data_IF_633646296945
#
_entry.id   IF_633646296945
#
_cell.length_a   1.000
_cell.length_b   1.000
_cell.length_c   1.000
_cell.angle_alpha   90.00
_cell.angle_beta   90.00
_cell.angle_gamma   90.00
#
_symmetry.space_group_name_H-M   'P 1'
#
loop_
_entity.id
_entity.type
_entity.pdbx_description
1 polymer ?
#
# COMPACT_ATOMS: atom_id res chain seq x y z
N UNK A 1 11.41 19.95 6.71
CA UNK A 1 11.08 18.83 8.17
C UNK A 1 10.94 17.44 8.01
N UNK A 2 11.77 16.63 8.80
CA UNK A 2 11.26 15.43 8.52
C UNK A 2 10.21 14.84 9.14
N UNK A 3 9.35 14.55 8.61
CA UNK A 3 7.62 13.60 9.07
C UNK A 3 8.40 12.59 10.48
N UNK A 4 7.86 13.37 11.45
CA UNK A 4 7.61 12.68 12.87
C UNK A 4 6.95 11.10 12.61
N UNK A 5 5.98 10.85 11.58
CA UNK A 5 5.38 9.74 11.39
C UNK A 5 6.46 8.68 10.61
N UNK A 6 7.35 8.98 10.02
CA UNK A 6 8.61 8.03 10.00
C UNK A 6 9.58 7.45 10.86
N UNK A 7 9.59 7.77 12.06
CA UNK A 7 9.59 7.15 13.08
C UNK A 7 8.89 6.09 13.59
N UNK A 8 7.80 5.35 13.12
CA UNK A 8 7.13 4.69 13.64
C UNK A 8 7.23 3.45 12.50
N UNK A 9 7.83 3.30 11.76
CA UNK A 9 8.07 2.14 10.77
C UNK A 9 10.14 1.94 10.52
N UNK A 10 9.65 0.68 9.87
CA UNK A 10 10.94 0.30 9.89
C UNK A 10 12.08 1.12 9.53
N UNK A 11 13.32 1.06 10.11
CA UNK A 11 14.65 1.99 10.05
C UNK A 11 15.30 1.68 8.33
N UNK A 12 14.99 2.68 8.05
CA UNK A 12 15.81 3.01 6.46
C UNK A 12 16.66 3.89 6.17
N UNK A 13 17.36 4.00 5.52
CA UNK A 13 18.44 4.73 5.34
C UNK A 13 17.83 6.36 4.86
N UNK A 14 16.83 6.84 3.67
CA UNK A 14 16.50 7.68 3.93
C UNK A 14 15.43 8.32 4.79
N UNK A 15 15.14 7.57 5.79
CA UNK A 15 14.66 8.13 6.76
C UNK A 15 15.31 8.37 8.17
N UNK A 16 16.77 7.91 8.38
CA UNK A 16 17.64 8.01 9.37
C UNK A 16 18.26 9.48 8.83
N UNK A 17 18.01 9.65 7.85
CA UNK A 17 19.52 10.83 7.01
C UNK A 17 18.54 12.36 7.65
N UNK A 18 17.80 12.29 7.88
CA UNK A 18 16.81 13.53 8.30
C UNK A 18 16.89 13.67 9.95
N UNK A 19 17.89 12.96 10.65
CA UNK A 19 17.58 13.11 12.04
C UNK A 19 19.20 13.19 12.08
N UNK A 20 20.49 13.33 10.95
CA UNK A 20 22.14 13.62 10.78
C UNK A 20 21.99 15.01 11.29
N UNK A 21 20.96 16.22 10.64
CA UNK A 21 21.45 17.38 11.22
C UNK A 21 21.13 17.89 12.23
N UNK A 22 19.86 17.56 13.07
CA UNK A 22 19.70 17.99 14.45
C UNK A 22 20.65 17.12 15.63
N UNK A 23 21.23 15.58 15.00
CA UNK A 23 22.40 15.09 15.60
C UNK A 23 23.48 15.74 15.70
N UNK A 24 24.08 15.94 14.60
CA UNK A 24 25.40 17.04 14.46
C UNK A 24 25.70 17.92 15.40
N UNK A 25 23.96 18.93 15.47
CA UNK A 25 24.02 20.36 15.63
C UNK A 25 24.25 20.16 17.49
N UNK A 26 23.50 19.08 18.15
CA UNK A 26 23.38 18.68 19.31
C UNK A 26 25.14 18.08 19.90
N UNK A 27 25.41 17.55 19.07
CA UNK A 27 27.36 17.08 19.44
C UNK A 27 28.12 17.99 18.88
N UNK A 28 27.69 19.37 18.53
CA UNK A 28 28.71 20.28 18.74
C UNK A 28 28.35 21.06 19.70
N UNK A 29 27.38 21.45 19.94
CA UNK A 29 26.92 22.06 21.05
C UNK A 29 27.27 21.66 22.46
N UNK A 30 26.94 20.40 22.72
CA UNK A 30 27.97 19.34 23.63
C UNK A 30 29.71 19.07 23.33
N UNK A 31 29.92 18.90 22.80
CA UNK A 31 31.53 18.82 21.93
C UNK A 31 31.73 20.21 22.42
N UNK A 32 31.91 21.51 22.47
CA UNK A 32 32.81 22.81 22.91
C UNK A 32 32.40 22.96 23.73
N UNK A 33 31.53 22.87 24.66
CA UNK A 33 32.08 22.86 26.81
C UNK A 33 32.83 22.06 27.12
N UNK A 34 33.02 20.99 26.37
CA UNK A 34 33.69 19.66 27.12
C UNK A 34 34.84 20.15 26.61
N UNK A 35 35.33 20.04 25.58
CA UNK A 35 36.96 20.58 24.81
C UNK A 35 37.58 21.64 25.24
N UNK A 36 36.11 22.49 25.68
CA UNK A 36 36.61 24.01 26.19
C UNK A 36 37.53 23.55 27.73
N UNK A 37 36.65 22.75 28.14
CA UNK A 37 36.73 22.18 29.76
C UNK A 37 38.38 21.88 29.81
N UNK A 38 38.67 20.82 28.73
CA UNK A 38 39.83 19.87 28.85
C UNK A 38 40.60 20.51 28.66
N UNK A 39 40.94 21.61 27.58
CA UNK A 39 41.98 22.32 27.40
C UNK A 39 42.38 22.62 28.38
N UNK A 40 41.72 23.68 29.53
CA UNK A 40 42.22 24.39 30.43
C UNK A 40 42.86 23.08 31.73
N UNK A 41 42.42 21.99 31.52
CA UNK A 41 43.11 21.18 32.65
C UNK A 41 44.24 20.12 31.92
N UNK A 42 44.59 20.11 30.63
CA UNK A 42 45.28 19.27 29.70
C UNK A 42 45.78 19.93 28.81
N UNK A 43 47.26 20.02 27.81
CA UNK A 43 47.35 20.34 26.69
C UNK A 43 46.40 19.96 25.84
N UNK A 44 46.16 21.05 24.82
CA UNK A 44 45.24 20.79 23.60
C UNK A 44 45.70 20.09 22.78
N UNK A 45 46.90 19.43 22.68
CA UNK A 45 47.59 18.02 21.85
C UNK A 45 47.10 16.89 22.35
N UNK A 46 46.61 16.91 23.66
CA UNK A 46 46.26 15.25 24.04
C UNK A 46 44.81 15.60 23.72
N UNK A 47 43.72 15.90 23.92
CA UNK A 47 42.47 15.43 23.61
C UNK A 47 42.31 15.40 21.91
N UNK A 48 42.87 16.51 21.08
CA UNK A 48 43.08 16.17 19.91
C UNK A 48 43.91 15.01 19.35
N UNK A 49 44.48 14.73 19.90
CA UNK A 49 45.67 13.18 19.51
C UNK A 49 44.76 12.23 20.12
N UNK A 50 44.27 12.10 21.17
CA UNK A 50 43.10 11.31 21.55
C UNK A 50 41.94 10.96 20.72
N UNK A 51 41.12 12.41 20.16
CA UNK A 51 40.19 11.96 19.45
C UNK A 51 40.76 11.69 17.91
N UNK A 52 42.09 11.96 17.28
CA UNK A 52 42.46 11.47 16.50
C UNK A 52 42.63 10.23 16.06
N UNK A 53 43.46 9.69 17.26
CA UNK A 53 43.73 8.02 17.90
C UNK A 53 42.15 7.49 17.89
N UNK A 54 41.35 7.65 18.21
CA UNK A 54 39.82 7.18 18.74
C UNK A 54 39.43 6.93 17.35
N UNK A 55 39.37 7.99 16.65
CA UNK A 55 38.33 7.63 15.54
C UNK A 55 39.73 6.99 14.73
N UNK A 56 40.33 7.05 14.16
CA UNK A 56 41.75 6.05 13.47
C UNK A 56 41.17 4.98 13.62
N UNK A 57 41.34 4.60 14.83
CA UNK A 57 40.89 3.25 15.77
C UNK A 57 39.55 2.65 14.78
N UNK A 58 38.33 3.68 15.38
CA UNK A 58 37.40 3.22 14.89
C UNK A 58 37.31 2.84 13.43
N UNK A 59 37.79 4.01 12.78
CA UNK A 59 37.91 3.37 10.82
C UNK A 59 38.60 1.98 10.86
N UNK A 60 39.67 1.99 11.15
CA UNK A 60 40.43 0.67 11.31
C UNK A 60 39.60 -0.33 11.79
N UNK A 61 38.78 -0.84 13.10
CA UNK A 61 38.14 -1.72 13.14
C UNK A 61 36.90 -1.72 12.13
N UNK A 62 36.22 -0.79 11.76
CA UNK A 62 35.15 -0.53 10.91
C UNK A 62 35.89 -1.61 9.49
N UNK A 63 36.76 -0.85 9.13
CA UNK A 63 37.66 -1.62 7.63
C UNK A 63 37.20 -2.81 8.03
N UNK A 64 38.07 -3.62 9.41
CA UNK A 64 38.44 -5.02 9.51
C UNK A 64 37.06 -5.89 10.12
N UNK A 65 36.43 -5.18 10.44
CA UNK A 65 35.03 -5.46 10.48
C UNK A 65 33.97 -5.81 9.40
N UNK A 66 34.19 -5.01 8.08
CA UNK A 66 33.61 -5.05 7.17
C UNK A 66 34.19 -5.94 6.82
N UNK A 67 35.61 -6.27 6.61
CA UNK A 67 36.07 -7.09 5.91
C UNK A 67 36.19 -8.73 6.38
N UNK A 68 36.02 -8.91 7.45
CA UNK A 68 35.83 -9.88 8.45
C UNK A 68 34.64 -10.76 7.84
N UNK A 69 33.81 -9.90 8.44
CA UNK A 69 31.90 -10.23 8.90
C UNK A 69 31.14 -9.62 7.91
N UNK A 70 31.37 -9.06 6.60
CA UNK A 70 31.09 -8.34 5.40
C UNK A 70 30.66 -9.40 5.13
N UNK A 71 29.12 -9.80 4.47
CA UNK A 71 28.71 -10.27 3.58
C UNK A 71 29.36 -10.28 2.00
N UNK A 72 30.29 -11.32 1.39
CA UNK A 72 30.65 -11.19 0.26
C UNK A 72 29.78 -11.16 -0.95
N UNK A 73 28.82 -11.66 -0.45
CA UNK A 73 27.28 -11.88 -1.03
C UNK A 73 26.58 -12.26 -0.50
N UNK A 74 25.14 -11.41 -1.01
CA UNK A 74 23.83 -11.65 -0.13
C UNK A 74 23.32 -12.77 -1.19
N UNK A 75 22.36 -13.61 0.14
CA UNK A 75 21.38 -14.17 -0.47
C UNK A 75 19.96 -14.00 -0.03
N UNK A 76 19.49 -12.87 -0.29
CA UNK A 76 18.45 -12.50 -0.36
C UNK A 76 18.43 -11.52 -1.98
N UNK A 77 17.71 -12.28 -2.63
CA UNK A 77 17.57 -11.76 -4.20
C UNK A 77 16.31 -10.95 -4.26
N UNK A 78 15.74 -11.34 -3.48
CA UNK A 78 14.66 -9.90 -3.50
C UNK A 78 14.74 -8.46 -3.89
N UNK A 79 13.41 -7.49 -3.62
CA UNK A 79 13.64 -5.88 -3.67
C UNK A 79 14.57 -5.44 -2.80
N UNK A 80 14.34 -6.08 -1.81
CA UNK A 80 15.11 -5.28 -0.62
C UNK A 80 16.30 -5.98 -0.50
N UNK A 81 16.72 -6.79 -1.18
CA UNK A 81 18.41 -7.41 -0.93
C UNK A 81 19.20 -7.47 -2.27
N UNK A 82 19.92 -8.03 -2.57
CA UNK A 82 21.06 -8.15 -3.70
C UNK A 82 19.92 -8.87 -5.11
N UNK A 83 19.75 -6.82 -5.52
CA UNK A 83 18.82 -7.34 -7.32
C UNK A 83 19.44 -7.81 -8.38
N UNK A 84 19.41 -8.76 -8.65
CA UNK A 84 19.97 -9.74 -9.24
C UNK A 84 19.19 -10.37 -10.35
N UNK A 85 19.63 -10.72 -11.59
CA UNK A 85 18.91 -11.21 -12.56
C UNK A 85 18.74 -10.54 -14.65
N UNK A 86 18.98 -9.70 -13.68
CA UNK A 86 18.69 -8.15 -15.25
C UNK A 86 19.67 -9.39 -16.53
N UNK A 87 21.04 -9.60 -15.98
CA UNK A 87 21.37 -9.80 -17.16
C UNK A 87 21.33 -11.26 -17.82
N UNK A 88 20.60 -12.44 -17.03
CA UNK A 88 20.03 -13.72 -16.74
C UNK A 88 18.88 -13.69 -17.81
N UNK A 89 18.15 -12.56 -17.32
CA UNK A 89 16.68 -12.24 -18.36
C UNK A 89 16.82 -11.50 -19.23
N UNK A 90 17.46 -10.39 -19.45
CA UNK A 90 17.51 -9.05 -20.59
C UNK A 90 18.31 -9.51 -21.81
N UNK A 91 19.40 -10.35 -21.13
CA UNK A 91 20.36 -10.79 -22.09
C UNK A 91 20.94 -11.99 -22.82
N UNK A 92 20.24 -12.89 -21.80
CA UNK A 92 20.91 -14.04 -22.11
C UNK A 92 19.90 -14.82 -22.28
N UNK A 93 18.35 -14.75 -21.98
CA UNK A 93 16.86 -15.61 -21.88
C UNK A 93 16.28 -14.87 -22.72
N UNK A 94 15.58 -13.96 -22.76
CA UNK A 94 14.49 -13.22 -23.11
C UNK A 94 14.70 -13.10 -25.05
N UNK A 95 15.73 -13.01 -25.31
CA UNK A 95 16.05 -12.69 -26.35
C UNK A 95 16.02 -13.88 -27.69
N UNK A 96 16.23 -15.14 -26.67
CA UNK A 96 16.31 -16.43 -27.01
C UNK A 96 14.61 -17.19 -27.95
N UNK A 97 13.96 -16.49 -26.63
CA UNK A 97 12.57 -16.81 -26.80
C UNK A 97 11.78 -15.82 -27.80
N UNK A 98 11.96 -14.92 -27.71
CA UNK A 98 11.27 -13.67 -29.05
C UNK A 98 11.86 -13.94 -30.25
N UNK A 99 13.38 -14.86 -30.54
CA UNK A 99 13.76 -15.44 -31.43
C UNK A 99 13.14 -16.07 -32.05
N UNK A 100 12.94 -16.91 -31.72
CA UNK A 100 12.07 -18.51 -31.89
C UNK A 100 10.65 -18.22 -31.97
N UNK A 101 9.62 -16.97 -31.60
CA UNK A 101 8.41 -17.60 -32.40
C UNK A 101 8.37 -15.19 -32.12
N UNK A 102 8.04 -14.99 -33.06
CA UNK A 102 8.02 -13.16 -33.51
C UNK A 102 6.61 -12.84 -33.28
N UNK A 103 5.33 -14.14 -32.74
CA UNK A 103 4.54 -13.68 -32.47
C UNK A 103 4.54 -13.41 -30.45
N UNK A 104 5.34 -13.86 -29.78
CA UNK A 104 5.39 -14.00 -28.66
C UNK A 104 5.88 -12.74 -27.98
N UNK A 105 4.41 -12.22 -26.73
CA UNK A 105 4.42 -11.63 -25.96
C UNK A 105 5.07 -12.14 -24.78
N UNK A 106 6.03 -11.10 -23.67
CA UNK A 106 6.66 -11.73 -22.52
C UNK A 106 6.02 -10.71 -21.08
N UNK A 107 5.64 -10.93 -20.29
CA UNK A 107 5.17 -10.42 -19.40
C UNK A 107 6.23 -10.77 -18.44
N UNK A 108 7.15 -9.11 -17.93
CA UNK A 108 8.09 -10.01 -16.37
C UNK A 108 7.98 -9.21 -15.45
N UNK A 109 7.88 -9.64 -13.99
CA UNK A 109 7.50 -9.12 -13.00
C UNK A 109 8.62 -8.09 -12.28
N UNK A 110 8.18 -7.42 -11.91
CA UNK A 110 8.89 -6.03 -11.49
C UNK A 110 9.36 -5.90 -10.01
N UNK A 111 8.62 -7.07 -9.06
CA UNK A 111 9.24 -7.55 -7.80
C UNK A 111 10.14 -7.53 -7.44
N UNK A 112 11.51 -7.85 -7.65
CA UNK A 112 12.76 -7.90 -7.56
C UNK A 112 13.50 -7.13 -7.17
N UNK A 113 12.96 -5.90 -8.57
CA UNK A 113 14.01 -4.76 -8.61
C UNK A 113 13.41 -3.49 -8.91
N UNK A 114 14.85 -2.44 -7.57
CA UNK A 114 14.01 -1.01 -8.14
C UNK A 114 14.36 -0.53 -9.42
N UNK A 115 13.30 0.14 -10.34
CA UNK A 115 13.46 0.87 -11.12
C UNK A 115 13.76 -0.54 -12.33
N UNK A 116 12.99 -1.59 -12.84
CA UNK A 116 12.75 -2.54 -13.26
C UNK A 116 12.96 -2.20 -14.89
N UNK A 117 11.27 -1.35 -14.89
CA UNK A 117 11.60 -0.76 -16.36
C UNK A 117 12.73 -0.35 -17.29
N UNK A 118 13.53 0.65 -16.46
CA UNK A 118 14.57 0.67 -17.09
C UNK A 118 15.52 -0.19 -17.65
N UNK A 119 15.33 -2.17 -17.51
CA UNK A 119 15.95 -2.96 -18.22
C UNK A 119 15.49 -3.09 -19.82
N UNK A 120 14.17 -2.52 -19.56
CA UNK A 120 13.73 -2.57 -21.32
C UNK A 120 14.43 -1.83 -21.95
N UNK A 121 14.49 -0.39 -21.20
CA UNK A 121 15.07 0.58 -22.43
C UNK A 121 17.00 0.18 -22.48
N UNK A 122 17.37 -0.22 -21.63
CA UNK A 122 18.92 -0.40 -21.44
C UNK A 122 19.06 -1.51 -22.22
N UNK A 123 18.51 -2.95 -22.30
CA UNK A 123 19.41 -3.65 -22.83
C UNK A 123 18.39 -4.40 -24.24
N UNK A 124 16.81 -3.70 -24.67
CA UNK A 124 16.36 -4.03 -25.71
C UNK A 124 16.43 -2.68 -26.76
N UNK A 125 16.51 -3.57 -28.43
CA UNK A 125 16.31 -2.85 -29.34
C UNK A 125 15.11 -2.08 -29.56
N UNK A 126 14.49 -0.65 -30.39
CA UNK A 126 13.23 -0.25 -30.40
C UNK A 126 12.00 -1.44 -31.44
N UNK A 127 13.11 -2.80 -31.70
CA UNK A 127 11.94 -3.46 -32.59
C UNK A 127 11.35 -4.19 -30.99
N UNK A 128 12.51 -5.00 -30.09
CA UNK A 128 11.51 -5.99 -29.17
C UNK A 128 11.08 -5.67 -27.58
N UNK A 129 11.52 -4.26 -27.78
CA UNK A 129 10.68 -3.55 -26.78
C UNK A 129 9.30 -3.52 -26.63
N UNK A 130 8.35 -3.45 -27.66
CA UNK A 130 7.23 -3.47 -27.66
C UNK A 130 6.44 -4.87 -27.35
N UNK A 131 7.08 -6.03 -27.42
CA UNK A 131 7.35 -7.11 -27.17
C UNK A 131 7.12 -7.76 -25.77
N UNK A 132 7.76 -7.20 -24.88
CA UNK A 132 8.11 -7.24 -23.41
C UNK A 132 7.85 -5.80 -22.77
N UNK A 133 6.91 -6.17 -21.84
CA UNK A 133 6.00 -5.40 -20.74
C UNK A 133 6.76 -5.71 -19.07
N UNK A 134 6.64 -4.95 -18.32
CA UNK A 134 7.03 -4.84 -16.78
C UNK A 134 5.39 -5.86 -16.41
N UNK A 135 5.37 -6.69 -16.29
CA UNK A 135 4.14 -7.04 -15.90
C UNK A 135 4.16 -8.51 -14.44
N UNK A 136 3.50 -8.01 -13.59
CA UNK A 136 3.45 -8.98 -12.65
C UNK A 136 2.29 -10.16 -12.67
N UNK A 137 2.17 -10.92 -12.10
CA UNK A 137 0.91 -12.37 -12.04
C UNK A 137 -0.58 -11.36 -11.34
N UNK A 138 0.13 -10.75 -10.38
CA UNK A 138 -1.23 -9.77 -10.04
C UNK A 138 -2.20 -9.20 -10.84
N UNK A 139 -1.79 -8.39 -11.46
CA UNK A 139 -2.46 -8.25 -13.43
C UNK A 139 -3.46 -9.10 -13.28
N UNK A 140 -3.14 -10.34 -13.33
CA UNK A 140 -4.38 -11.87 -13.51
C UNK A 140 -5.14 -12.40 -12.78
N UNK A 141 -4.67 -12.05 -11.49
CA UNK A 141 -5.11 -12.75 -10.10
C UNK A 141 -6.24 -11.37 -9.80
N UNK A 142 -6.07 -10.31 -9.71
CA UNK A 142 -6.55 -8.84 -8.99
C UNK A 142 -7.85 -8.96 -9.78
N UNK A 143 -8.11 -9.21 -10.94
CA UNK A 143 -8.76 -8.58 -11.87
C UNK A 143 -9.48 -9.52 -13.38
N UNK A 144 -10.01 -9.83 -13.54
CA UNK A 144 -10.08 -10.79 -15.05
C UNK A 144 -9.55 -10.20 -16.13
N UNK A 145 -8.71 -9.82 -16.53
CA UNK A 145 -7.65 -8.96 -17.77
C UNK A 145 -7.38 -10.17 -18.71
N UNK A 146 -7.76 -9.84 -19.96
CA UNK A 146 -7.54 -10.45 -21.09
C UNK A 146 -6.14 -11.38 -21.10
N UNK A 147 -5.83 -12.62 -21.40
CA UNK A 147 -4.47 -13.04 -21.21
C UNK A 147 -4.53 -13.75 -22.35
N UNK A 148 -3.19 -13.22 -24.02
CA UNK A 148 -3.56 -13.44 -24.90
C UNK A 148 -2.82 -15.32 -24.77
N UNK A 149 -2.79 -15.75 -25.77
CA UNK A 149 -2.49 -17.22 -25.85
C UNK A 149 -0.96 -17.53 -25.96
N UNK A 150 -0.41 -16.38 -26.48
CA UNK A 150 0.86 -16.42 -26.61
C UNK A 150 1.76 -15.33 -25.33
N UNK A 151 1.14 -15.41 -24.29
CA UNK A 151 1.48 -14.59 -23.20
C UNK A 151 2.67 -15.60 -22.78
N UNK A 152 3.92 -15.03 -22.55
CA UNK A 152 4.97 -16.21 -21.32
C UNK A 152 5.17 -14.90 -20.40
N UNK A 153 5.36 -15.40 -19.17
CA UNK A 153 5.26 -14.40 -17.99
C UNK A 153 6.40 -15.01 -17.60
N UNK A 154 7.26 -14.20 -16.83
CA UNK A 154 8.87 -14.27 -16.18
C UNK A 154 7.85 -13.74 -14.89
N UNK A 155 8.01 -14.72 -14.08
CA UNK A 155 7.53 -14.50 -12.21
C UNK A 155 8.51 -15.19 -11.69
N UNK A 156 8.92 -14.36 -10.15
CA UNK A 156 9.53 -14.87 -9.18
C UNK A 156 8.85 -16.04 -7.91
N UNK A 157 9.58 -16.38 -7.52
CA UNK A 157 9.16 -17.90 -6.31
C UNK A 157 7.61 -17.79 -5.71
N UNK A 158 7.33 -16.68 -5.30
CA UNK A 158 6.30 -15.93 -4.41
C UNK A 158 5.43 -15.81 -5.60
N UNK A 159 5.29 -15.03 -6.75
CA UNK A 159 4.06 -15.30 -7.70
C UNK A 159 3.94 -16.28 -8.17
N UNK A 160 4.92 -17.16 -8.47
CA UNK A 160 4.44 -19.04 -8.81
C UNK A 160 3.55 -19.12 -7.93
N UNK A 161 3.65 -19.60 -6.80
CA UNK A 161 4.02 -19.79 -5.33
C UNK A 161 1.78 -19.45 -4.97
N UNK A 162 1.58 -18.04 -5.92
CA UNK A 162 0.07 -17.87 -5.56
C UNK A 162 -0.66 -17.92 -6.68
N UNK A 163 0.24 -18.36 -7.86
CA UNK A 163 -0.75 -18.76 -9.22
C UNK A 163 -0.91 -19.83 -9.08
N UNK A 164 0.10 -20.85 -8.44
CA UNK A 164 -0.25 -22.51 -8.45
C UNK A 164 -1.74 -22.34 -7.38
N UNK A 165 -1.46 -21.56 -6.19
CA UNK A 165 -2.90 -21.77 -4.95
C UNK A 165 -3.86 -21.10 -5.82
N UNK A 166 -4.27 -20.67 -6.45
CA UNK A 166 -5.45 -20.09 -7.13
C UNK A 166 -6.27 -20.94 -8.06
N UNK A 167 -7.44 -20.69 -7.57
CA UNK A 167 -8.65 -21.61 -8.41
C UNK A 167 -9.10 -20.96 -9.60
N UNK A 168 -8.15 -20.01 -9.81
CA UNK A 168 -8.40 -18.88 -11.06
C UNK A 168 -7.94 -19.55 -12.24
N UNK A 169 -6.27 -20.17 -11.95
CA UNK A 169 -5.85 -21.16 -13.20
C UNK A 169 -5.79 -22.38 -13.26
N UNK A 170 -6.24 -23.43 -14.52
CA UNK A 170 -6.99 -24.18 -14.66
C UNK A 170 -5.58 -25.24 -15.03
N UNK A 171 -4.27 -24.40 -15.65
CA UNK A 171 -2.98 -24.53 -15.87
C UNK A 171 -1.91 -23.71 -15.82
N UNK A 172 -0.79 -24.22 -14.97
CA UNK A 172 0.32 -23.17 -14.96
C UNK A 172 1.49 -23.51 -15.16
N UNK A 173 2.26 -23.95 -16.49
CA UNK A 173 3.10 -24.26 -17.23
C UNK A 173 4.30 -23.75 -17.18
N UNK A 174 5.10 -24.22 -16.83
CA UNK A 174 6.54 -24.25 -16.18
C UNK A 174 7.35 -24.37 -17.48
N UNK A 175 7.67 -23.47 -18.28
CA UNK A 175 8.89 -23.83 -19.16
C UNK A 175 10.40 -23.36 -19.24
N UNK A 176 10.64 -22.55 -18.04
CA UNK A 176 12.32 -22.83 -17.70
C UNK A 176 11.88 -21.71 -16.37
N UNK A 177 13.02 -22.61 -15.55
CA UNK A 177 13.50 -21.97 -14.46
C UNK A 177 14.78 -22.01 -14.65
N UNK A 178 15.22 -20.18 -13.61
CA UNK A 178 16.40 -19.85 -13.69
C UNK A 178 16.85 -19.90 -12.41
N UNK A 179 17.89 -20.28 -12.11
CA UNK A 179 18.26 -20.44 -10.39
C UNK A 179 18.97 -18.53 -10.05
N UNK A 180 18.71 -18.49 -8.71
CA UNK A 180 19.77 -17.60 -8.20
C UNK A 180 21.05 -18.38 -8.36
N UNK A 181 22.07 -17.15 -8.21
CA UNK A 181 23.69 -17.63 -7.76
C UNK A 181 23.60 -18.90 -6.26
N UNK A 182 23.00 -18.73 -5.98
CA UNK A 182 23.11 -19.68 -4.54
C UNK A 182 22.60 -21.45 -5.19
N UNK A 183 21.84 -21.35 -6.41
CA UNK A 183 20.95 -22.52 -6.90
C UNK A 183 19.45 -22.62 -6.35
N UNK A 184 18.82 -21.47 -5.63
CA UNK A 184 17.77 -21.38 -5.20
C UNK A 184 16.92 -20.78 -6.58
N UNK A 185 15.87 -21.05 -6.47
CA UNK A 185 15.05 -20.80 -7.32
C UNK A 185 14.66 -19.40 -7.74
N UNK A 186 15.04 -18.52 -8.92
CA UNK A 186 15.00 -17.08 -9.42
C UNK A 186 13.67 -16.90 -9.72
N UNK A 187 13.65 -17.17 -10.93
CA UNK A 187 12.82 -16.74 -12.28
C UNK A 187 12.49 -18.17 -13.16
N UNK A 188 10.76 -17.55 -12.82
CA UNK A 188 9.85 -19.31 -13.93
C UNK A 188 9.49 -18.30 -15.04
N UNK A 189 9.71 -18.78 -16.43
CA UNK A 189 9.12 -18.85 -17.57
C UNK A 189 7.33 -19.53 -17.54
N UNK A 190 6.78 -19.03 -17.64
CA UNK A 190 5.50 -19.72 -17.13
C UNK A 190 3.93 -19.38 -18.21
N UNK A 191 3.37 -20.36 -18.64
CA UNK A 191 2.25 -20.21 -19.63
C UNK A 191 1.38 -20.43 -18.33
N UNK A 192 0.30 -19.49 -18.30
CA UNK A 192 -1.17 -19.77 -17.77
C UNK A 192 -2.06 -19.66 -18.45
N UNK A 193 -3.34 -20.69 -17.74
CA UNK A 193 -4.51 -20.65 -18.62
C UNK A 193 -5.38 -20.35 -17.62
N UNK A 194 -6.30 -19.22 -17.84
CA UNK A 194 -7.40 -19.80 -16.64
C UNK A 194 -8.54 -20.61 -16.95
N UNK A 195 -9.18 -20.70 -15.57
CA UNK A 195 -9.91 -22.47 -15.16
C UNK A 195 -10.93 -21.81 -16.35
N UNK A 196 -12.30 -22.91 -16.82
CA UNK A 196 -13.14 -22.85 -17.31
C UNK A 196 -14.08 -22.06 -16.79
N UNK A 197 -14.63 -22.19 -15.30
CA UNK A 197 -15.08 -21.23 -14.53
C UNK A 197 -14.80 -20.32 -13.97
N UNK A 198 -13.77 -19.72 -14.54
CA UNK A 198 -13.06 -18.12 -13.50
C UNK A 198 -14.07 -17.02 -14.02
N UNK A 199 -14.70 -16.60 -14.29
CA UNK A 199 -16.17 -15.76 -14.54
C UNK A 199 -16.95 -15.78 -13.32
N UNK A 200 -16.82 -17.34 -12.70
CA UNK A 200 -17.59 -17.44 -11.58
C UNK A 200 -17.10 -17.18 -10.65
N UNK A 201 -15.71 -16.98 -10.72
CA UNK A 201 -14.87 -17.62 -9.42
C UNK A 201 -14.73 -16.16 -9.26
N UNK A 202 -13.72 -15.18 -10.35
CA UNK A 202 -14.07 -13.53 -9.61
C UNK A 202 -15.57 -12.90 -9.70
N UNK A 203 -16.64 -14.17 -10.27
CA UNK A 203 -17.63 -13.23 -9.60
C UNK A 203 -18.47 -13.01 -8.47
N UNK A 204 -18.08 -14.81 -7.67
CA UNK A 204 -17.95 -15.04 -6.32
C UNK A 204 -17.08 -14.13 -5.16
N UNK A 205 -15.79 -14.40 -6.08
CA UNK A 205 -15.14 -13.43 -5.34
C UNK A 205 -15.50 -11.58 -4.89
N UNK A 206 -15.98 -10.97 -6.04
CA UNK A 206 -17.03 -9.94 -6.29
C UNK A 206 -18.32 -9.72 -5.06
N UNK A 207 -18.61 -10.78 -4.91
CA UNK A 207 -19.71 -10.75 -3.97
C UNK A 207 -19.48 -10.80 -3.31
N UNK A 208 -18.65 -11.87 -2.56
CA UNK A 208 -17.60 -12.40 -1.00
C UNK A 208 -17.44 -10.59 -0.82
N UNK A 209 -16.86 -10.18 -1.10
CA UNK A 209 -15.98 -8.78 -0.89
C UNK A 209 -17.19 -7.59 -1.09
N UNK A 210 -18.84 -7.69 -1.30
CA UNK A 210 -19.30 -6.79 -1.32
C UNK A 210 -20.18 -7.11 -0.42
N UNK A 211 -20.43 -8.22 0.45
CA UNK A 211 -21.03 -8.03 1.39
C UNK A 211 -20.67 -7.16 2.43
N UNK A 212 -21.49 -6.50 3.56
CA UNK A 212 -21.71 -5.04 4.33
C UNK A 212 -20.47 -6.04 5.61
N UNK A 213 -20.10 -5.26 6.28
CA UNK A 213 -19.83 -6.07 7.58
C UNK A 213 -20.27 -5.32 8.84
N UNK A 214 -20.84 -6.13 9.85
CA UNK A 214 -21.58 -5.61 10.85
C UNK A 214 -20.83 -5.78 11.97
N UNK A 215 -20.70 -4.66 12.73
CA UNK A 215 -19.78 -4.25 13.67
C UNK A 215 -21.08 -3.95 15.06
N UNK A 216 -21.07 -3.84 16.14
CA UNK A 216 -21.63 -3.27 17.33
C UNK A 216 -20.64 -2.54 18.42
N UNK A 217 -20.88 -1.28 18.28
CA UNK A 217 -20.00 -0.78 19.29
C UNK A 217 -21.12 0.20 20.05
N UNK A 218 -20.38 0.75 21.50
CA UNK A 218 -21.11 1.54 21.81
C UNK A 218 -21.15 3.60 21.58
N UNK A 219 -21.79 3.96 20.79
CA UNK A 219 -21.12 5.54 20.09
C UNK A 219 -22.51 5.95 20.56
N UNK A 220 -22.37 7.71 20.96
CA UNK A 220 -23.24 8.49 21.55
C UNK A 220 -23.92 7.93 22.96
N UNK A 221 -23.39 7.13 23.66
CA UNK A 221 -23.97 6.70 24.75
C UNK A 221 -25.02 5.66 24.95
N UNK A 222 -25.17 4.80 23.84
CA UNK A 222 -25.88 3.93 23.51
C UNK A 222 -24.92 2.76 22.51
N UNK A 223 -25.68 1.47 22.90
CA UNK A 223 -25.09 0.44 21.75
C UNK A 223 -26.20 0.84 20.39
N UNK A 224 -25.11 0.85 19.25
CA UNK A 224 -25.45 1.00 17.98
C UNK A 224 -24.88 -0.24 17.45
N UNK A 225 -25.72 -0.64 16.25
CA UNK A 225 -24.99 -2.21 15.36
C UNK A 225 -24.76 -0.89 14.13
N UNK A 226 -23.59 -1.01 13.57
CA UNK A 226 -22.73 -0.71 12.60
C UNK A 226 -22.98 -1.23 11.06
N UNK A 227 -23.33 -1.39 9.93
CA UNK A 227 -23.20 -2.28 8.70
C UNK A 227 -22.24 -0.99 7.98
N UNK A 228 -21.29 -1.75 7.16
CA UNK A 228 -20.52 -0.49 6.41
C UNK A 228 -20.25 -1.73 5.28
N UNK A 229 -20.08 -1.18 3.77
CA UNK A 229 -19.17 -1.80 3.24
C UNK A 229 -17.48 -2.13 3.64
N UNK A 230 -17.16 -3.18 2.90
CA UNK A 230 -16.01 -3.65 3.42
C UNK A 230 -14.67 -3.77 3.54
N UNK A 231 -14.16 -3.19 3.98
CA UNK A 231 -12.82 -2.38 4.14
C UNK A 231 -11.36 -2.83 3.91
N UNK A 232 -10.31 -2.47 3.66
CA UNK A 232 -8.93 -3.17 3.53
C UNK A 232 -7.93 -2.24 4.53
N UNK A 233 -8.31 -1.99 4.98
CA UNK A 233 -7.82 -0.96 5.74
C UNK A 233 -8.22 0.24 6.80
N UNK A 234 -7.47 0.20 7.77
CA UNK A 234 -8.47 0.72 9.22
C UNK A 234 -9.50 -0.17 10.38
N UNK A 235 -10.01 0.16 10.87
CA UNK A 235 -11.17 -0.10 11.92
C UNK A 235 -12.40 0.97 11.60
N UNK A 236 -13.37 0.37 12.00
CA UNK A 236 -14.52 1.27 12.54
C UNK A 236 -14.35 2.10 13.38
N UNK A 237 -13.45 2.11 14.72
CA UNK A 237 -13.37 2.89 15.71
C UNK A 237 -12.40 4.35 15.16
N UNK A 238 -11.59 3.60 13.68
CA UNK A 238 -10.56 4.51 13.27
C UNK A 238 -11.83 6.27 12.86
N UNK A 239 -12.75 6.06 12.79
CA UNK A 239 -13.85 7.29 12.13
C UNK A 239 -14.61 7.78 13.31
N UNK A 240 -14.24 7.63 14.43
CA UNK A 240 -14.79 8.55 15.61
C UNK A 240 -13.84 8.41 16.77
N UNK A 241 -13.01 8.28 16.81
CA UNK A 241 -12.23 8.56 17.49
C UNK A 241 -11.32 10.23 17.76
N UNK A 242 -11.73 11.47 16.85
CA UNK A 242 -11.25 12.39 16.76
C UNK A 242 -10.28 12.82 15.95
N UNK A 243 -9.58 11.42 16.01
CA UNK A 243 -8.18 11.98 15.22
C UNK A 243 -8.14 11.54 13.66
N UNK A 244 -8.19 13.10 12.57
CA UNK A 244 -8.13 13.14 11.82
C UNK A 244 -6.95 12.22 10.88
N UNK A 245 -5.99 12.35 11.11
CA UNK A 245 -4.82 10.95 11.19
C UNK A 245 -5.37 10.20 10.75
N UNK A 246 -6.10 8.89 11.80
CA UNK A 246 -6.60 7.74 11.63
C UNK A 246 -7.86 7.91 10.63
N UNK A 247 -7.87 6.91 9.84
CA UNK A 247 -8.90 6.42 8.83
C UNK A 247 -9.31 4.94 8.37
N UNK A 248 -10.57 4.73 7.85
CA UNK A 248 -11.37 3.50 7.69
C UNK A 248 -11.10 3.51 5.93
N UNK A 249 -10.84 2.79 4.95
CA UNK A 249 -10.62 2.81 3.72
C UNK A 249 -11.86 1.78 3.16
N UNK A 250 -12.31 2.06 2.53
CA UNK A 250 -13.55 1.02 1.64
C UNK A 250 -12.02 -0.26 0.73
N UNK A 251 -12.67 -0.72 0.62
CA UNK A 251 -12.18 -1.91 -0.16
C UNK A 251 -12.49 -1.65 -1.84
N UNK A 252 -13.37 -2.06 -2.42
CA UNK A 252 -13.70 -2.11 -3.83
C UNK A 252 -15.39 -1.53 -3.90
N UNK A 253 -16.20 -1.07 -2.85
CA UNK A 253 -17.22 -0.45 -2.96
C UNK A 253 -17.38 1.00 -3.64
N UNK A 254 -18.15 1.37 -4.40
CA UNK A 254 -18.54 2.47 -4.74
C UNK A 254 -19.95 2.41 -5.25
N UNK A 255 -20.72 2.89 -4.59
CA UNK A 255 -20.75 3.84 -3.33
C UNK A 255 -20.57 3.07 -2.33
N UNK A 256 -19.52 3.38 -1.20
CA UNK A 256 -19.44 3.19 0.24
C UNK A 256 -21.02 3.09 1.02
N UNK A 257 -21.23 2.31 1.52
CA UNK A 257 -22.25 2.66 2.64
C UNK A 257 -21.72 2.36 3.68
N UNK A 258 -22.28 2.93 4.60
CA UNK A 258 -22.32 3.06 6.13
C UNK A 258 -23.86 3.31 7.07
N UNK A 259 -24.78 2.29 7.57
CA UNK A 259 -25.52 1.99 8.27
C UNK A 259 -25.32 2.13 9.73
N UNK A 260 -26.06 3.06 10.07
CA UNK A 260 -26.27 2.75 11.69
C UNK A 260 -27.48 2.50 12.09
N UNK A 261 -27.70 1.33 13.19
CA UNK A 261 -28.97 1.16 13.67
C UNK A 261 -28.68 1.34 15.09
N UNK A 262 -30.27 2.08 15.51
CA UNK A 262 -29.84 2.79 16.79
C UNK A 262 -30.54 1.95 18.15
N UNK A 263 -30.36 1.59 19.30
CA UNK A 263 -31.04 0.23 20.08
C UNK A 263 -32.07 1.08 20.70
N UNK A 264 -31.58 2.19 20.74
CA UNK A 264 -32.51 3.59 21.12
C UNK A 264 -32.61 4.54 20.11
N UNK A 265 -33.75 5.04 19.76
CA UNK A 265 -34.13 5.75 18.64
C UNK A 265 -33.64 7.23 19.40
N UNK A 266 -32.73 8.19 18.60
CA UNK A 266 -32.21 9.60 18.89
C UNK A 266 -32.97 10.30 18.16
N UNK A 267 -32.68 11.95 18.39
CA UNK A 267 -32.66 13.04 17.77
C UNK A 267 -31.04 13.07 16.65
N UNK A 268 -31.49 13.12 15.53
CA UNK A 268 -30.16 13.61 14.47
C UNK A 268 -30.84 14.80 13.42
N UNK A 269 -29.94 15.73 13.54
CA UNK A 269 -29.81 17.34 13.24
C UNK A 269 -29.03 17.15 12.02
N UNK A 270 -27.78 16.80 11.95
CA UNK A 270 -27.27 16.96 10.68
C UNK A 270 -25.62 15.75 11.04
N UNK A 271 -25.16 15.84 10.38
CA UNK A 271 -23.63 15.33 9.40
C UNK A 271 -22.59 16.12 9.45
N UNK A 272 -21.74 15.72 10.08
CA UNK A 272 -20.32 16.27 10.21
C UNK A 272 -19.20 15.02 9.82
N UNK A 273 -18.24 15.33 8.63
CA UNK A 273 -17.57 14.28 8.32
C UNK A 273 -16.09 15.05 7.71
N UNK A 274 -15.06 13.92 8.00
CA UNK A 274 -13.81 14.16 7.21
C UNK A 274 -13.55 13.10 6.30
N UNK A 275 -13.19 12.97 5.23
CA UNK A 275 -12.78 12.62 4.08
C UNK A 275 -11.62 12.39 3.65
N UNK A 276 -10.57 11.57 3.01
CA UNK A 276 -9.85 11.44 1.66
C UNK A 276 -10.31 12.41 0.53
N UNK A 277 -9.15 13.60 -0.18
CA UNK A 277 -9.49 14.00 -1.72
C UNK A 277 -10.35 13.79 -2.23
N UNK A 278 -11.28 13.75 -2.93
CA UNK A 278 -12.43 13.25 -4.50
C UNK A 278 -13.33 14.07 -4.27
N UNK A 279 -13.73 14.45 -5.37
CA UNK A 279 -15.38 14.63 -5.83
C UNK A 279 -16.30 13.71 -5.65
N UNK A 280 -17.19 13.91 -4.31
CA UNK A 280 -18.27 13.17 -4.33
C UNK A 280 -19.80 13.14 -4.19
N UNK A 281 -20.74 12.18 -4.11
CA UNK A 281 -21.99 12.83 -3.87
C UNK A 281 -21.96 12.16 -2.38
N UNK A 282 -22.98 12.86 -1.48
CA UNK A 282 -23.34 12.29 -0.31
C UNK A 282 -24.60 11.82 -0.06
N UNK A 283 -25.61 10.98 0.37
CA UNK A 283 -26.82 10.64 0.37
C UNK A 283 -26.96 9.80 1.56
N UNK A 284 -27.84 10.58 2.24
CA UNK A 284 -28.28 9.95 3.71
C UNK A 284 -29.89 10.06 4.31
N UNK A 285 -29.70 8.79 4.47
CA UNK A 285 -31.58 8.14 4.85
C UNK A 285 -32.03 8.00 5.76
N UNK A 286 -32.83 8.89 6.57
CA UNK A 286 -32.79 8.97 7.95
C UNK A 286 -34.48 8.24 8.17
N UNK A 287 -34.34 7.18 8.56
CA UNK A 287 -35.41 6.36 8.66
C UNK A 287 -36.06 6.77 10.17
N UNK A 288 -37.44 7.34 10.90
CA UNK A 288 -38.14 7.55 11.81
C UNK A 288 -38.69 6.29 12.80
N UNK A 289 -38.35 6.60 13.76
CA UNK A 289 -38.99 5.45 14.99
C UNK A 289 -40.29 4.60 14.47
N UNK A 290 -40.16 3.51 13.55
CA UNK A 290 -41.85 2.65 13.36
C UNK A 290 -42.03 3.23 11.92
N UNK A 291 -40.95 3.80 10.94
CA UNK A 291 -40.95 4.31 9.74
C UNK A 291 -40.19 3.57 8.52
N UNK A 292 -41.53 3.10 7.61
CA UNK A 292 -40.59 1.99 6.79
C UNK A 292 -39.60 3.20 5.51
N UNK A 293 -40.25 4.37 5.32
CA UNK A 293 -40.03 5.68 4.52
C UNK A 293 -38.93 6.61 5.02
N UNK A 294 -37.61 6.66 4.28
CA UNK A 294 -37.00 7.40 4.85
C UNK A 294 -37.07 9.03 4.18
N UNK A 295 -36.70 9.68 5.33
CA UNK A 295 -36.16 11.03 4.68
C UNK A 295 -35.30 11.54 3.94
N UNK A 296 -34.86 11.58 2.62
CA UNK A 296 -33.67 11.73 1.92
C UNK A 296 -32.41 13.07 1.93
N UNK A 297 -31.70 13.04 2.33
CA UNK A 297 -30.72 14.37 2.54
C UNK A 297 -29.59 13.62 1.12
N UNK A 298 -29.37 14.79 -0.14
CA UNK A 298 -28.31 14.48 -0.88
C UNK A 298 -27.81 15.92 -1.48
N UNK A 299 -26.06 15.46 -1.13
CA UNK A 299 -25.20 16.56 -1.56
C UNK A 299 -24.42 16.28 -2.50
N UNK A 300 -23.65 16.71 -3.40
CA UNK A 300 -22.81 16.92 -4.38
C UNK A 300 -21.36 18.11 -3.73
N UNK A 301 -20.33 17.25 -3.44
CA UNK A 301 -19.43 18.27 -3.24
C UNK A 301 -18.02 17.85 -4.29
N UNK A 302 -17.56 18.90 -4.99
CA UNK A 302 -16.63 18.95 -6.15
C UNK A 302 -15.55 20.16 -5.30
N UNK A 303 -14.44 19.98 -6.00
CA UNK A 303 -13.11 20.68 -6.39
C UNK A 303 -13.14 21.47 -4.84
N UNK A 304 -12.87 20.70 -3.79
CA UNK A 304 -12.76 20.47 -2.70
C UNK A 304 -11.37 20.85 -2.05
N UNK A 305 -11.04 21.47 -1.21
CA UNK A 305 -9.37 21.29 -0.61
C UNK A 305 -9.47 20.12 -0.18
N UNK A 306 -7.86 19.87 0.20
CA UNK A 306 -7.16 18.18 0.53
C UNK A 306 -7.94 18.05 1.72
N UNK A 307 -8.01 16.56 2.01
CA UNK A 307 -8.83 16.25 3.12
C UNK A 307 -10.09 17.01 3.81
N UNK A 308 -11.46 17.03 2.66
CA UNK A 308 -11.95 17.85 3.04
C UNK A 308 -12.95 17.49 4.52
N UNK A 309 -13.19 18.33 5.15
CA UNK A 309 -14.40 18.55 6.31
C UNK A 309 -15.45 19.30 5.61
N UNK A 310 -16.83 18.50 5.48
CA UNK A 310 -18.19 18.76 5.69
C UNK A 310 -19.47 18.96 6.33
N UNK A 311 -20.29 19.69 6.39
CA UNK A 311 -21.73 19.81 7.16
C UNK A 311 -22.53 19.80 6.64
N UNK A 312 -23.77 18.85 6.67
CA UNK A 312 -24.82 18.53 6.73
C UNK A 312 -26.02 18.70 7.15
N UNK A 313 -27.07 19.79 6.99
CA UNK A 313 -27.68 20.12 7.88
C UNK A 313 -29.02 18.73 7.30
N UNK A 314 -29.81 18.35 8.69
CA UNK A 314 -30.90 17.38 8.22
C UNK A 314 -32.46 18.09 8.45
N UNK A 315 -32.28 19.20 7.28
CA UNK A 315 -33.57 19.86 7.65
C UNK A 315 -34.95 19.04 7.44
N UNK A 316 -35.73 19.49 8.43
CA UNK A 316 -36.48 18.69 8.66
C UNK A 316 -36.54 17.38 8.76
N UNK A 317 -36.08 16.74 9.36
CA UNK A 317 -35.44 15.33 10.04
C UNK A 317 -36.80 14.78 10.59
N UNK A 318 -36.55 13.62 10.66
CA UNK A 318 -37.80 12.75 12.08
C UNK A 318 -37.40 13.22 13.43
N UNK A 319 -38.61 13.59 14.09
CA UNK A 319 -37.82 13.66 16.05
C UNK A 319 -36.94 12.65 16.24
N UNK A 320 -37.60 11.29 15.94
CA UNK A 320 -36.11 10.33 16.20
C UNK A 320 -36.44 9.44 15.46
N UNK A 321 -35.08 9.40 15.33
CA UNK A 321 -34.53 8.73 14.14
C UNK A 321 -33.96 7.29 14.80
N UNK A 322 -34.95 6.22 14.06
CA UNK A 322 -34.13 4.18 14.32
C UNK A 322 -32.68 4.18 13.48
N UNK A 323 -32.76 4.40 12.49
CA UNK A 323 -31.92 4.33 11.69
C UNK A 323 -31.35 5.36 10.25
N UNK A 324 -30.15 5.13 10.22
CA UNK A 324 -29.20 5.81 9.27
C UNK A 324 -28.37 5.42 8.24
N UNK A 325 -28.89 5.72 7.05
CA UNK A 325 -27.79 5.29 5.86
C UNK A 325 -27.32 5.83 4.84
N UNK A 326 -25.88 5.62 4.90
CA UNK A 326 -25.02 6.55 4.41
C UNK A 326 -24.47 6.17 3.44
N UNK A 327 -24.56 6.80 2.06
CA UNK A 327 -24.08 6.48 0.52
C UNK A 327 -22.63 7.79 0.66
N UNK A 328 -21.54 7.49 0.26
CA UNK A 328 -20.75 8.30 -0.29
C UNK A 328 -19.99 7.44 -1.73
N UNK A 329 -20.62 8.39 -2.12
CA UNK A 329 -20.18 8.18 -4.22
C UNK A 329 -19.34 8.90 -4.81
N UNK A 330 -17.76 8.31 -4.82
CA UNK A 330 -17.20 8.82 -5.53
C UNK A 330 -17.80 9.09 -7.24
N UNK A 331 -17.62 10.49 -7.80
CA UNK A 331 -17.93 10.84 -8.56
C UNK A 331 -16.94 10.44 -9.84
N UNK A 332 -15.55 10.34 -9.62
CA UNK A 332 -14.51 10.09 -10.76
C UNK A 332 -14.20 9.20 -11.12
N UNK A 333 -14.46 8.04 -10.08
CA UNK A 333 -14.24 6.27 -10.09
C UNK A 333 -15.68 5.99 -10.81
N UNK A 334 -15.26 4.21 -11.34
CA UNK A 334 -16.66 3.14 -11.62
C UNK A 334 -17.65 2.80 -10.39
N UNK A 335 -17.32 1.27 -10.37
CA UNK A 335 -18.15 0.87 -9.82
C UNK A 335 -17.05 0.52 -8.17
N UNK A 336 -16.57 0.49 -8.86
CA UNK A 336 -15.11 0.31 -7.87
C UNK A 336 -14.11 1.59 -7.22
N UNK A 337 -13.73 1.75 -5.62
CA UNK A 337 -13.62 2.92 -5.31
C UNK A 337 -12.52 2.68 -4.07
N UNK A 338 -11.63 3.19 -3.49
CA UNK A 338 -11.12 3.02 -2.12
C UNK A 338 -11.38 4.06 -1.46
N UNK A 339 -12.88 4.57 -0.76
CA UNK A 339 -12.91 5.65 0.30
C UNK A 339 -12.25 6.13 0.92
N UNK A 340 -11.50 6.80 1.50
CA UNK A 340 -11.00 7.27 2.32
C UNK A 340 -11.99 8.19 3.60
N UNK A 341 -12.60 7.36 4.73
CA UNK A 341 -13.44 8.04 5.45
C UNK A 341 -12.19 7.97 6.79
N UNK A 342 -11.86 9.88 7.19
CA UNK A 342 -11.59 9.98 8.83
C UNK A 342 -11.95 10.36 9.86
N UNK A 343 -13.22 10.63 9.92
CA UNK A 343 -13.95 11.23 10.79
C UNK A 343 -15.56 11.07 10.08
N UNK A 344 -16.81 10.69 11.33
CA UNK A 344 -17.88 10.85 11.34
C UNK A 344 -18.84 10.99 12.32
N UNK A 345 -19.33 12.12 12.33
CA UNK A 345 -20.19 12.47 13.34
C UNK A 345 -21.87 12.51 13.08
N UNK A 346 -22.62 12.25 13.66
CA UNK A 346 -23.94 12.28 13.53
C UNK A 346 -24.62 13.56 15.01
N UNK A 347 -24.34 14.32 14.64
CA UNK A 347 -25.27 15.67 15.38
C UNK A 347 -26.61 15.62 16.20
#
# INVERSE_FOLDING_TARGET
AAPAGAALVGVSITRVLAFIPPAIVMVGIGLDPVLSWLTKRIPQAAPAVALCAGLSLGGIYMLRDALVNGPLWFSNYGLYGMQYGAKQLFVDTIPGYLAQDPTLQIGVSSTWANGANEFLDFFFTPEQRPRVSMLSVGYFLDQKNDMPPNLLMVMTPDEIGKAQASPKFKSVTVDKMLPYPDGTPGFYFVRLVYADNVDEVFTAERVAMSQPVEETMDLWGQRVTVRYSRTDAGQLSDIFDSDRFTLMRGAIANPFIIEFEFSQPRPVTGLSADFGSMDFRLTAQLYGAGSAAPVTYDRKFLDLPFDPHIDMSFEGAPALVSRVHIEILNLQDGDTANIHIREILLK
#
